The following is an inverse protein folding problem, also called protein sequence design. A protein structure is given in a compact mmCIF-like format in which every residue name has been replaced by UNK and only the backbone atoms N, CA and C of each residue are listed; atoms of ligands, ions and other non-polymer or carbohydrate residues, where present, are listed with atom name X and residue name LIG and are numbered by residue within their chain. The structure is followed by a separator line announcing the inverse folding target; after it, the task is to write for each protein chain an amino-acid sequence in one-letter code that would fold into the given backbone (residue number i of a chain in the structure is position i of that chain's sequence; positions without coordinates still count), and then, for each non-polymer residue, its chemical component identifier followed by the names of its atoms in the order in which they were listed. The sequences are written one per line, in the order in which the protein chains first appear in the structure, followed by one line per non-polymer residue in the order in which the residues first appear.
data_IF_901468530566
#
_entry.id   IF_901468530566
#
_cell.length_a   1.000
_cell.length_b   1.000
_cell.length_c   1.000
_cell.angle_alpha   90.00
_cell.angle_beta   90.00
_cell.angle_gamma   90.00
#
_symmetry.space_group_name_H-M   'P 1'
#
loop_
_entity.id
_entity.type
_entity.pdbx_description
1 polymer ?
#
# COMPACT_ATOMS: atom_id res chain seq x y z
N UNK A 1 53.57 -8.46 -5.50
CA UNK A 1 52.36 -9.91 -5.65
C UNK A 1 51.85 -10.50 -3.95
N UNK A 2 52.90 -10.63 -2.82
CA UNK A 2 52.54 -10.61 -1.72
C UNK A 2 51.71 -9.82 -0.87
N UNK A 3 51.92 -8.56 -0.84
CA UNK A 3 51.23 -7.57 -0.62
C UNK A 3 49.85 -7.67 -1.21
N UNK A 4 49.52 -7.63 -2.03
CA UNK A 4 48.02 -7.72 -2.89
C UNK A 4 47.70 -9.31 -2.19
N UNK A 5 48.33 -10.03 -2.02
CA UNK A 5 47.60 -11.67 -1.59
C UNK A 5 47.32 -11.36 -0.13
N UNK A 6 47.67 -10.73 0.52
CA UNK A 6 47.76 -10.91 1.82
C UNK A 6 46.58 -9.93 1.89
N UNK A 7 46.41 -8.71 1.10
CA UNK A 7 45.11 -7.95 1.06
C UNK A 7 43.91 -8.16 0.73
N UNK A 8 43.63 -9.42 -0.38
CA UNK A 8 42.89 -9.83 -0.79
C UNK A 8 41.92 -11.04 0.11
N UNK A 9 43.19 -11.64 1.06
CA UNK A 9 42.69 -12.24 1.80
C UNK A 9 42.13 -11.87 3.24
N UNK A 10 43.13 -10.42 3.58
CA UNK A 10 42.07 -9.90 4.68
C UNK A 10 40.50 -9.13 4.31
N UNK A 11 40.70 -8.97 3.24
CA UNK A 11 39.46 -8.03 2.78
C UNK A 11 38.54 -9.42 2.70
N UNK A 12 38.86 -10.61 2.59
CA UNK A 12 37.14 -12.02 2.45
C UNK A 12 36.87 -12.29 3.42
N UNK A 13 38.49 -12.12 4.63
CA UNK A 13 38.13 -12.42 5.57
C UNK A 13 36.90 -11.53 6.89
N UNK A 14 37.10 -10.40 6.32
CA UNK A 14 36.59 -9.20 7.43
C UNK A 14 35.17 -9.12 6.74
N UNK A 15 34.94 -9.49 5.69
CA UNK A 15 33.60 -10.11 4.67
C UNK A 15 32.70 -10.91 5.28
N UNK A 16 33.55 -12.11 5.45
CA UNK A 16 32.90 -13.40 6.00
C UNK A 16 32.27 -12.88 7.47
N UNK A 17 33.66 -12.55 8.24
CA UNK A 17 33.43 -12.16 10.14
C UNK A 17 32.25 -10.80 9.96
N UNK A 18 32.03 -10.16 8.90
CA UNK A 18 30.82 -9.01 9.17
C UNK A 18 29.84 -9.65 8.97
N UNK A 19 29.76 -10.84 7.83
CA UNK A 19 28.54 -11.14 7.65
C UNK A 19 27.81 -12.44 8.72
N UNK A 20 28.95 -13.13 9.57
CA UNK A 20 28.37 -14.43 9.92
C UNK A 20 28.09 -13.80 11.62
N UNK A 21 29.09 -12.43 11.87
CA UNK A 21 28.64 -11.78 12.96
C UNK A 21 27.05 -11.12 12.98
N UNK A 22 27.18 -10.58 11.98
CA UNK A 22 25.32 -9.98 11.49
C UNK A 22 24.44 -11.06 11.69
N UNK A 23 24.68 -12.12 11.00
CA UNK A 23 23.88 -13.28 11.33
C UNK A 23 23.26 -13.62 12.64
N UNK A 24 24.85 -13.82 12.92
CA UNK A 24 24.84 -14.33 14.61
C UNK A 24 23.89 -13.56 15.63
N UNK A 25 24.14 -12.59 15.43
CA UNK A 25 23.43 -11.24 16.27
C UNK A 25 22.21 -10.64 16.23
N UNK A 26 21.74 -10.96 14.85
CA UNK A 26 20.13 -10.77 14.54
C UNK A 26 19.47 -12.12 15.15
N UNK A 27 20.09 -12.86 15.03
CA UNK A 27 19.15 -14.22 16.25
C UNK A 27 19.78 -14.18 17.47
N UNK A 28 20.50 -13.68 17.70
CA UNK A 28 20.70 -13.74 19.88
C UNK A 28 19.82 -12.17 20.15
N UNK A 29 19.95 -11.43 19.08
CA UNK A 29 19.05 -10.10 20.52
C UNK A 29 18.41 -10.10 19.85
N UNK A 30 17.17 -9.95 21.09
CA UNK A 30 15.70 -10.85 20.86
C UNK A 30 15.15 -9.71 20.45
N UNK A 31 15.39 -8.28 20.35
CA UNK A 31 14.80 -7.03 20.48
C UNK A 31 14.76 -7.20 18.16
N UNK A 32 16.05 -7.26 17.67
CA UNK A 32 16.42 -7.32 16.32
C UNK A 32 15.51 -8.75 16.00
N UNK A 33 15.61 -9.51 16.43
CA UNK A 33 15.20 -10.79 15.83
C UNK A 33 13.44 -10.20 15.75
N UNK A 34 13.15 -9.73 16.87
CA UNK A 34 11.52 -9.44 16.95
C UNK A 34 11.19 -8.15 15.82
N UNK A 35 11.64 -7.40 15.97
CA UNK A 35 11.46 -6.70 14.96
C UNK A 35 11.85 -6.55 13.62
N UNK A 36 12.78 -7.55 13.33
CA UNK A 36 13.27 -7.74 11.70
C UNK A 36 12.63 -8.97 10.96
N UNK A 37 12.62 -9.86 12.09
CA UNK A 37 11.68 -10.95 11.47
C UNK A 37 10.06 -11.74 12.01
N UNK A 38 10.06 -10.97 13.17
CA UNK A 38 8.82 -11.56 13.57
C UNK A 38 7.90 -10.27 12.97
N UNK A 39 8.16 -9.09 13.08
CA UNK A 39 7.16 -8.25 12.77
C UNK A 39 6.81 -7.68 11.92
N UNK A 40 8.30 -8.74 10.94
CA UNK A 40 7.90 -8.19 9.39
C UNK A 40 6.98 -9.11 8.69
N UNK A 41 7.07 -10.22 9.00
CA UNK A 41 6.16 -11.35 9.13
C UNK A 41 4.52 -10.97 9.87
N UNK A 42 4.66 -10.49 10.76
CA UNK A 42 3.67 -10.86 11.54
C UNK A 42 2.61 -9.69 11.11
N UNK A 43 3.10 -8.28 11.23
CA UNK A 43 2.26 -7.42 10.78
C UNK A 43 2.02 -7.09 8.66
N UNK A 44 2.50 -8.39 8.24
CA UNK A 44 2.25 -8.16 6.95
C UNK A 44 1.39 -9.08 7.32
N UNK A 45 0.68 -10.35 7.50
CA UNK A 45 -0.13 -10.61 8.07
C UNK A 45 -1.44 -10.20 8.55
N UNK A 46 -1.18 -9.56 9.56
CA UNK A 46 -2.14 -8.69 10.33
C UNK A 46 -2.34 -7.57 8.98
N UNK A 47 -1.70 -6.87 8.76
CA UNK A 47 -2.43 -5.83 7.37
C UNK A 47 -3.09 -6.75 6.94
N UNK A 48 -2.72 -7.83 5.89
CA UNK A 48 -3.91 -8.52 4.75
C UNK A 48 -4.73 -9.36 5.28
N UNK A 49 -4.66 -9.38 6.61
CA UNK A 49 -6.04 -10.30 7.69
C UNK A 49 -6.88 -9.13 7.76
N UNK A 50 -6.75 -8.26 8.25
CA UNK A 50 -7.58 -6.58 8.05
C UNK A 50 -8.08 -6.34 6.88
N UNK A 51 -7.47 -6.42 5.70
CA UNK A 51 -8.51 -5.68 4.93
C UNK A 51 -9.19 -7.05 3.66
N UNK A 52 -8.47 -7.99 4.25
CA UNK A 52 -8.95 -9.54 3.43
C UNK A 52 -10.34 -9.44 3.21
N UNK A 53 -11.61 -8.52 3.17
CA UNK A 53 -12.54 -8.73 2.60
C UNK A 53 -12.94 -7.37 1.71
N UNK A 54 -11.81 -7.04 0.92
CA UNK A 54 -11.33 -6.25 -0.23
C UNK A 54 -12.26 -4.83 -0.38
N UNK A 55 -13.94 -5.38 -0.05
CA UNK A 55 -14.67 -4.09 -0.19
C UNK A 55 -15.61 -3.57 0.82
N UNK A 56 -15.80 -2.75 1.48
CA UNK A 56 -17.21 -2.87 2.16
C UNK A 56 -18.28 -3.11 1.88
N UNK A 57 -19.04 -3.98 2.14
CA UNK A 57 -20.02 -4.96 2.45
C UNK A 57 -21.41 -4.13 3.30
N UNK A 58 -22.40 -4.49 2.92
CA UNK A 58 -23.90 -4.08 3.62
C UNK A 58 -23.61 -2.61 4.46
N UNK A 59 -22.68 -1.76 4.49
CA UNK A 59 -22.88 -0.45 5.01
C UNK A 59 -24.10 -0.02 5.19
N UNK A 60 -24.54 0.46 6.62
CA UNK A 60 -25.77 0.77 6.62
C UNK A 60 -26.59 2.42 6.43
N UNK A 61 -27.68 2.12 5.97
CA UNK A 61 -28.03 3.35 5.36
C UNK A 61 -29.47 3.64 6.34
N UNK A 62 -29.83 5.15 6.01
CA UNK A 62 -31.27 5.55 6.02
C UNK A 62 -32.23 5.48 4.94
N UNK A 63 -33.48 5.35 5.24
CA UNK A 63 -34.13 5.73 4.24
C UNK A 63 -35.61 6.81 4.42
N UNK A 64 -35.58 7.80 3.60
CA UNK A 64 -36.91 8.37 4.13
C UNK A 64 -37.77 8.77 2.91
N UNK A 65 -38.91 7.85 2.80
CA UNK A 65 -39.66 7.32 1.67
C UNK A 65 -41.12 8.81 1.99
N UNK A 66 -41.00 9.55 1.37
CA UNK A 66 -42.06 10.55 1.23
C UNK A 66 -43.17 10.22 0.33
N UNK A 67 -42.81 9.44 -0.64
CA UNK A 67 -44.27 9.26 -1.87
C UNK A 67 -44.78 8.22 -1.47
N UNK A 68 -43.54 7.31 -0.71
CA UNK A 68 -44.83 5.94 -0.23
C UNK A 68 -45.61 5.19 -1.39
N UNK A 69 -45.36 5.10 -2.54
CA UNK A 69 -45.28 4.54 -3.89
C UNK A 69 -44.80 3.11 -4.48
N UNK A 70 -44.95 2.94 -5.18
CA UNK A 70 -44.77 1.34 -5.93
C UNK A 70 -43.44 1.60 -6.55
N UNK A 71 -42.95 2.78 -7.13
CA UNK A 71 -42.50 2.96 -7.62
C UNK A 71 -40.72 3.76 -6.82
N UNK A 72 -41.15 4.09 -5.68
CA UNK A 72 -40.40 4.96 -4.85
C UNK A 72 -39.92 3.46 -3.77
N UNK A 73 -40.90 2.30 -3.69
CA UNK A 73 -40.24 1.37 -2.79
C UNK A 73 -39.34 0.18 -3.75
N UNK A 74 -39.44 0.25 -4.86
CA UNK A 74 -38.81 -0.32 -5.75
C UNK A 74 -37.46 0.65 -6.54
N UNK A 75 -37.75 1.49 -6.18
CA UNK A 75 -36.16 2.16 -6.23
C UNK A 75 -35.03 1.67 -4.60
N UNK A 76 -35.94 1.67 -3.81
CA UNK A 76 -35.38 1.35 -2.50
C UNK A 76 -34.99 -0.05 -2.38
N UNK A 77 -35.76 -1.05 -2.79
CA UNK A 77 -34.76 -2.47 -3.23
C UNK A 77 -33.88 -2.52 -4.13
N UNK A 78 -33.86 -1.55 -4.91
CA UNK A 78 -32.70 -1.92 -5.74
C UNK A 78 -31.35 -1.21 -5.29
N UNK A 79 -31.53 -0.40 -4.02
CA UNK A 79 -30.36 0.59 -3.22
C UNK A 79 -30.50 -0.69 -2.12
N UNK A 80 -30.85 -1.55 -1.74
CA UNK A 80 -30.85 -2.43 -1.14
C UNK A 80 -30.27 -3.88 -1.31
N UNK A 81 -30.75 -4.11 -2.88
CA UNK A 81 -30.01 -5.12 -3.67
C UNK A 81 -28.34 -5.02 -3.77
N UNK A 82 -27.84 -3.70 -3.70
CA UNK A 82 -26.44 -3.23 -3.63
C UNK A 82 -25.83 -4.37 -2.75
N UNK A 83 -24.96 -4.76 -3.15
CA UNK A 83 -24.30 -5.36 -1.86
C UNK A 83 -22.88 -4.53 -1.03
N UNK A 84 -22.80 -3.23 -1.52
CA UNK A 84 -22.17 -2.41 -0.59
C UNK A 84 -22.58 -1.67 0.72
N UNK A 85 -24.21 -1.09 0.48
CA UNK A 85 -25.12 -1.06 1.34
C UNK A 85 -26.12 -2.16 2.27
N UNK A 86 -26.88 -1.73 2.96
CA UNK A 86 -28.12 -1.96 3.59
C UNK A 86 -28.94 -0.97 4.18
N UNK A 87 -30.09 -1.37 3.32
CA UNK A 87 -30.95 -0.27 4.39
C UNK A 87 -31.45 -1.12 5.81
N UNK A 88 -30.54 -0.02 6.80
CA UNK A 88 -30.97 0.00 8.30
C UNK A 88 -32.27 0.02 9.00
N UNK A 89 -33.21 1.50 8.47
CA UNK A 89 -33.79 1.66 9.20
C UNK A 89 -34.97 2.51 8.03
N UNK A 90 -36.04 2.76 7.66
CA UNK A 90 -36.87 3.77 7.59
C UNK A 90 -37.45 4.85 8.37
N UNK A 91 -37.18 5.91 8.07
CA UNK A 91 -37.35 7.00 9.03
C UNK A 91 -38.78 7.69 8.52
N UNK A 92 -39.47 8.43 9.29
CA UNK A 92 -40.31 9.20 8.57
C UNK A 92 -40.00 10.99 8.17
N UNK A 93 -38.90 11.24 8.71
CA UNK A 93 -38.16 12.80 8.10
C UNK A 93 -36.80 12.77 8.34
N UNK A 94 -36.44 13.37 7.38
CA UNK A 94 -35.00 13.90 7.43
C UNK A 94 -34.59 14.30 8.58
N UNK A 95 -35.24 14.89 9.49
CA UNK A 95 -34.66 15.21 10.94
C UNK A 95 -34.25 13.88 12.01
N UNK A 96 -35.27 13.35 11.70
CA UNK A 96 -35.47 11.56 12.47
C UNK A 96 -33.88 10.93 11.93
N UNK A 97 -33.45 10.94 10.32
CA UNK A 97 -32.09 10.00 10.38
C UNK A 97 -31.20 10.75 10.16
N UNK A 98 -30.90 12.14 10.07
CA UNK A 98 -30.25 12.86 10.54
C UNK A 98 -29.41 12.88 12.18
N UNK A 99 -30.69 12.53 13.01
CA UNK A 99 -30.24 12.43 14.62
C UNK A 99 -29.52 11.15 14.56
N UNK A 100 -30.03 9.94 13.74
CA UNK A 100 -29.36 8.24 13.32
C UNK A 100 -27.71 8.70 12.60
N UNK A 101 -27.80 9.50 12.05
CA UNK A 101 -26.57 9.67 11.24
C UNK A 101 -25.53 10.20 12.11
N UNK A 102 -25.85 11.65 12.86
CA UNK A 102 -25.23 11.99 14.06
C UNK A 102 -24.64 10.76 15.12
N UNK A 103 -25.77 9.96 15.56
CA UNK A 103 -25.50 8.70 16.47
C UNK A 103 -24.71 7.51 15.80
N UNK A 104 -24.10 8.28 14.75
CA UNK A 104 -23.03 6.89 13.84
C UNK A 104 -24.00 5.40 13.39
N UNK A 105 -25.37 5.41 13.88
CA UNK A 105 -26.74 4.46 13.23
C UNK A 105 -26.11 4.02 11.96
N UNK A 106 -25.98 5.22 10.72
CA UNK A 106 -26.31 4.85 9.70
C UNK A 106 -25.28 5.90 9.19
N UNK A 107 -24.68 5.93 7.89
CA UNK A 107 -23.25 6.02 7.21
C UNK A 107 -24.48 6.74 5.64
N UNK A 108 -24.81 6.99 4.92
CA UNK A 108 -25.86 8.06 4.54
C UNK A 108 -27.35 7.65 4.56
N UNK A 109 -27.92 8.84 3.75
CA UNK A 109 -29.64 8.80 4.07
C UNK A 109 -29.92 9.34 2.26
N UNK A 110 -31.05 8.24 2.12
CA UNK A 110 -31.81 8.40 0.29
C UNK A 110 -33.07 8.79 0.93
N UNK A 111 -33.33 10.44 0.41
CA UNK A 111 -34.88 10.70 0.91
C UNK A 111 -35.36 10.32 -0.91
N UNK A 112 -36.58 9.93 -0.61
CA UNK A 112 -37.33 10.27 -2.11
C UNK A 112 -38.42 11.33 -1.58
N UNK A 113 -38.50 12.02 -2.44
CA UNK A 113 -39.64 13.50 -2.28
C UNK A 113 -40.70 12.97 -2.69
N UNK A 114 -41.75 13.75 -2.16
CA UNK A 114 -43.16 13.43 -2.54
C UNK A 114 -43.37 13.74 -3.77
N UNK A 115 -44.49 13.12 -4.57
CA UNK A 115 -44.70 13.21 -6.11
C UNK A 115 -43.41 12.63 -7.00
N UNK A 116 -42.73 11.95 -6.66
CA UNK A 116 -41.46 11.31 -7.34
C UNK A 116 -42.02 10.48 -8.12
N UNK A 117 -42.94 9.10 -8.26
CA UNK A 117 -44.19 8.53 -8.95
C UNK A 117 -44.73 9.36 -10.25
N UNK A 118 -45.06 10.09 -9.76
CA UNK A 118 -46.06 11.41 -11.12
C UNK A 118 -45.32 11.94 -11.38
N UNK A 119 -43.82 13.03 -11.21
CA UNK A 119 -43.43 12.86 -11.70
C UNK A 119 -42.64 12.01 -12.86
N UNK A 120 -41.92 10.81 -12.66
CA UNK A 120 -41.53 9.78 -13.32
C UNK A 120 -42.72 9.04 -14.67
N UNK A 121 -44.24 9.07 -14.11
CA UNK A 121 -44.77 9.25 -15.32
C UNK A 121 -45.42 9.95 -15.97
N UNK A 122 -45.41 11.62 -15.71
CA UNK A 122 -45.33 12.47 -16.64
C UNK A 122 -43.95 12.93 -17.45
N UNK A 123 -43.34 11.77 -17.38
CA UNK A 123 -42.00 12.43 -18.02
C UNK A 123 -41.06 13.68 -17.68
N UNK A 124 -41.22 13.48 -16.63
CA UNK A 124 -40.62 14.82 -15.71
C UNK A 124 -39.17 13.69 -14.73
N UNK A 125 -38.28 14.94 -14.24
CA UNK A 125 -37.10 13.83 -13.90
C UNK A 125 -36.96 14.45 -12.18
N UNK A 126 -37.95 13.74 -11.71
CA UNK A 126 -37.76 14.15 -10.38
C UNK A 126 -36.75 13.45 -9.67
N UNK A 127 -36.33 13.97 -8.31
CA UNK A 127 -34.95 13.78 -8.04
C UNK A 127 -34.56 13.36 -6.71
N UNK A 128 -33.67 12.22 -6.88
CA UNK A 128 -33.75 11.67 -5.04
C UNK A 128 -33.01 12.59 -4.28
N UNK A 129 -32.32 13.18 -2.83
CA UNK A 129 -31.33 13.12 -2.49
C UNK A 129 -30.51 12.37 -1.43
N UNK A 130 -29.10 12.39 -1.92
CA UNK A 130 -28.33 11.32 -1.24
C UNK A 130 -27.12 11.99 0.21
N UNK A 131 -27.42 11.87 0.83
CA UNK A 131 -26.75 12.50 2.11
C UNK A 131 -25.92 11.19 2.73
N UNK A 132 -24.44 11.15 2.11
CA UNK A 132 -23.45 10.24 2.84
C UNK A 132 -22.09 11.17 3.41
N UNK A 133 -21.65 10.19 3.96
CA UNK A 133 -20.55 10.54 5.26
C UNK A 133 -19.21 10.91 3.84
N UNK A 134 -18.85 11.61 3.75
CA UNK A 134 -18.08 12.47 3.09
C UNK A 134 -16.53 12.46 4.30
N UNK A 135 -16.72 12.46 4.74
CA UNK A 135 -15.31 12.36 6.06
C UNK A 135 -14.87 11.28 6.17
N UNK A 136 -15.39 10.21 5.21
CA UNK A 136 -14.75 8.52 5.04
C UNK A 136 -14.92 8.40 3.84
N UNK A 137 -13.93 8.66 2.81
CA UNK A 137 -14.04 8.43 1.18
C UNK A 137 -14.83 7.22 0.71
N UNK A 138 -14.25 5.98 1.27
CA UNK A 138 -15.09 4.79 1.29
C UNK A 138 -16.49 4.41 1.43
N UNK A 139 -17.01 4.89 2.51
CA UNK A 139 -18.24 4.89 2.83
C UNK A 139 -18.91 5.88 1.78
N UNK A 140 -18.70 7.16 1.36
CA UNK A 140 -19.42 7.99 0.71
C UNK A 140 -19.19 7.59 -0.47
N UNK A 141 -18.55 7.05 -1.16
CA UNK A 141 -18.13 5.71 -2.86
C UNK A 141 -19.42 5.15 -2.95
N UNK A 142 -19.42 3.85 -1.58
CA UNK A 142 -20.49 2.85 -1.33
C UNK A 142 -21.75 3.63 -1.78
N UNK A 143 -22.20 4.64 -0.77
CA UNK A 143 -23.54 5.14 -0.80
C UNK A 143 -23.95 5.71 -2.14
N UNK A 144 -23.30 6.47 -2.35
CA UNK A 144 -23.59 7.46 -4.02
C UNK A 144 -23.37 6.37 -4.80
N UNK A 145 -22.73 5.22 -4.89
CA UNK A 145 -22.33 4.33 -5.91
C UNK A 145 -23.89 3.33 -5.91
N UNK A 146 -24.30 3.43 -5.25
CA UNK A 146 -25.45 2.33 -4.77
C UNK A 146 -26.85 2.72 -5.41
N UNK A 147 -27.14 4.50 -4.77
CA UNK A 147 -28.01 5.47 -5.36
C UNK A 147 -27.86 5.85 -6.30
N UNK A 148 -26.66 6.14 -7.24
CA UNK A 148 -26.77 6.36 -8.58
C UNK A 148 -27.08 4.79 -9.60
N UNK A 149 -26.48 3.68 -9.07
CA UNK A 149 -26.95 2.48 -10.14
C UNK A 149 -28.18 2.03 -9.72
N UNK A 150 -28.74 2.51 -9.03
CA UNK A 150 -29.95 2.14 -8.65
C UNK A 150 -31.24 3.29 -9.33
N UNK A 151 -30.77 4.68 -9.69
CA UNK A 151 -31.29 5.60 -9.98
C UNK A 151 -31.36 5.43 -11.46
N UNK A 152 -29.98 4.82 -12.06
CA UNK A 152 -29.94 4.55 -13.88
C UNK A 152 -30.84 3.37 -14.32
N UNK A 153 -31.02 2.37 -13.72
CA UNK A 153 -31.62 0.95 -13.61
C UNK A 153 -33.00 1.23 -13.89
N UNK A 154 -33.80 2.48 -12.37
CA UNK A 154 -35.06 2.51 -12.43
C UNK A 154 -35.11 3.83 -13.79
N UNK A 155 -34.43 4.60 -13.91
CA UNK A 155 -34.82 5.70 -15.38
C UNK A 155 -35.35 4.58 -16.55
N UNK A 156 -33.58 3.82 -16.64
CA UNK A 156 -33.59 2.84 -18.24
C UNK A 156 -35.12 1.85 -18.18
N UNK A 157 -35.31 1.78 -16.80
CA UNK A 157 -36.73 0.40 -16.95
C UNK A 157 -38.39 1.28 -17.17
N UNK A 158 -37.90 2.55 -16.72
CA UNK A 158 -38.93 3.45 -17.06
C UNK A 158 -39.42 3.67 -18.24
N UNK A 159 -38.26 4.32 -19.24
CA UNK A 159 -38.11 4.92 -20.64
C UNK A 159 -38.58 3.39 -21.24
N UNK A 160 -37.49 2.55 -21.23
CA UNK A 160 -38.04 0.80 -21.50
C UNK A 160 -39.74 0.70 -22.06
N UNK A 161 -40.39 1.40 -20.64
CA UNK A 161 -41.55 0.65 -20.41
C UNK A 161 -42.54 1.59 -20.78
N UNK A 162 -41.98 2.58 -21.06
CA UNK A 162 -42.88 4.13 -21.86
C UNK A 162 -42.62 3.39 -23.40
N UNK A 163 -41.33 3.22 -23.98
CA UNK A 163 -41.08 2.69 -25.38
C UNK A 163 -42.22 1.84 -25.71
N UNK A 164 -41.97 0.53 -25.15
CA UNK A 164 -43.21 -0.25 -25.32
C UNK A 164 -44.75 -0.21 -25.46
N UNK A 165 -44.50 0.66 -24.49
CA UNK A 165 -46.36 1.14 -24.70
C UNK A 165 -46.73 1.91 -26.00
N UNK A 166 -45.47 2.46 -26.58
CA UNK A 166 -45.94 3.09 -27.79
C UNK A 166 -45.37 2.58 -28.95
N UNK A 167 -45.43 0.82 -28.72
CA UNK A 167 -45.68 0.02 -29.53
C UNK A 167 -43.96 -0.50 -30.37
N UNK A 168 -43.26 0.12 -29.65
CA UNK A 168 -41.35 -0.49 -30.21
C UNK A 168 -41.25 -2.22 -29.43
N UNK A 169 -40.50 -2.61 -30.01
CA UNK A 169 -39.70 -3.54 -29.93
C UNK A 169 -38.50 -3.56 -28.47
N UNK A 170 -38.89 -4.60 -27.55
CA UNK A 170 -37.84 -4.39 -26.80
C UNK A 170 -36.39 -4.27 -26.62
N UNK A 171 -35.75 -4.51 -28.28
CA UNK A 171 -34.48 -3.86 -28.30
C UNK A 171 -34.11 -2.64 -28.28
N UNK A 172 -35.39 -1.99 -29.74
CA UNK A 172 -35.21 -0.82 -29.89
C UNK A 172 -35.71 0.18 -28.18
N UNK A 173 -36.68 -0.38 -27.64
CA UNK A 173 -37.11 0.55 -26.43
C UNK A 173 -36.00 0.47 -25.55
N UNK A 174 -34.98 -0.66 -25.64
CA UNK A 174 -33.42 -0.42 -24.52
C UNK A 174 -32.30 0.75 -25.34
N UNK A 175 -32.51 0.30 -26.56
CA UNK A 175 -31.71 1.17 -27.14
C UNK A 175 -32.02 2.88 -27.32
N UNK A 176 -33.07 2.81 -27.16
CA UNK A 176 -33.57 4.16 -26.65
C UNK A 176 -33.47 4.52 -25.38
N UNK A 177 -33.55 3.92 -24.58
CA UNK A 177 -33.47 4.23 -23.14
C UNK A 177 -32.15 4.45 -22.53
N UNK A 178 -31.19 3.78 -23.32
CA UNK A 178 -29.84 3.66 -23.31
C UNK A 178 -28.84 4.18 -24.42
N UNK A 179 -28.95 5.12 -25.48
CA UNK A 179 -28.02 5.08 -26.32
C UNK A 179 -26.67 5.25 -26.72
N UNK A 180 -26.36 5.53 -25.10
CA UNK A 180 -24.86 5.35 -25.47
C UNK A 180 -24.35 4.36 -24.09
N UNK A 181 -23.76 2.95 -24.28
CA UNK A 181 -23.71 1.82 -23.09
C UNK A 181 -21.84 2.10 -23.14
N UNK A 182 -21.56 2.96 -21.24
CA UNK A 182 -19.90 2.74 -21.28
C UNK A 182 -19.71 1.30 -21.06
N UNK A 183 -18.96 0.76 -21.61
CA UNK A 183 -17.95 -0.68 -21.44
C UNK A 183 -17.37 -0.38 -20.10
N UNK A 184 -17.03 -0.50 -19.15
CA UNK A 184 -16.06 -0.25 -18.01
C UNK A 184 -15.31 -1.54 -17.86
N UNK A 185 -14.35 -1.69 -18.05
CA UNK A 185 -13.08 -2.17 -17.91
C UNK A 185 -11.96 -1.92 -16.94
N UNK A 186 -12.44 -2.28 -15.70
CA UNK A 186 -11.53 -2.34 -14.66
C UNK A 186 -10.38 -2.65 -14.66
N UNK A 187 -8.92 -2.48 -15.09
CA UNK A 187 -7.73 -2.58 -14.95
C UNK A 187 -6.85 -2.93 -13.72
N UNK A 188 -6.64 -4.05 -13.68
CA UNK A 188 -5.67 -4.54 -12.47
C UNK A 188 -6.35 -5.02 -11.08
N UNK A 189 -7.66 -4.05 -10.75
CA UNK A 189 -8.18 -4.44 -9.60
C UNK A 189 -9.35 -3.91 -10.03
N UNK A 190 -10.46 -5.16 -10.23
CA UNK A 190 -11.77 -5.62 -10.95
C UNK A 190 -12.80 -5.18 -9.57
N UNK A 191 -12.14 -5.80 -8.29
CA UNK A 191 -13.11 -5.93 -7.53
C UNK A 191 -13.02 -4.21 -6.86
N UNK A 192 -12.16 -3.05 -7.00
CA UNK A 192 -11.55 -2.11 -7.03
C UNK A 192 -11.24 -2.26 -5.43
N UNK A 193 -10.88 -3.36 -5.16
CA UNK A 193 -10.44 -3.76 -3.71
C UNK A 193 -9.62 -3.23 -2.93
N UNK A 194 -9.70 -3.02 -1.84
CA UNK A 194 -8.69 -1.80 -1.14
C UNK A 194 -7.36 -2.73 -0.57
N UNK A 195 -7.80 -4.16 -0.11
CA UNK A 195 -6.72 -4.71 -0.19
C UNK A 195 -5.24 -5.02 -1.08
N UNK A 196 -6.45 -5.09 -2.59
CA UNK A 196 -5.24 -5.13 -3.80
C UNK A 196 -4.49 -3.69 -3.80
N UNK A 197 -5.40 -2.55 -3.28
CA UNK A 197 -4.24 -1.55 -3.43
C UNK A 197 -3.47 -0.96 -2.40
N UNK A 198 -3.99 -1.44 -1.49
CA UNK A 198 -3.07 -1.21 -0.09
C UNK A 198 -1.83 -1.87 -0.09
N UNK A 199 -2.07 -3.56 -0.14
CA UNK A 199 -0.98 -4.41 0.72
C UNK A 199 0.49 -4.69 -0.11
N UNK A 200 0.51 -4.28 -1.56
CA UNK A 200 1.78 -4.53 -1.91
C UNK A 200 2.90 -2.97 -1.55
N UNK A 201 1.87 -1.92 -1.05
CA UNK A 201 2.86 -0.77 -0.65
C UNK A 201 3.37 -1.06 0.85
N UNK A 202 2.65 -1.46 1.75
CA UNK A 202 2.40 -1.49 2.69
C UNK A 202 3.55 -2.74 3.05
N UNK A 203 4.00 -3.86 2.61
CA UNK A 203 4.83 -4.86 2.45
C UNK A 203 6.33 -3.90 2.11
N UNK A 204 6.45 -3.12 0.90
CA UNK A 204 7.53 -2.73 0.86
C UNK A 204 7.82 -1.64 1.67
N UNK A 205 6.84 -0.78 2.77
CA UNK A 205 7.27 -0.32 3.97
C UNK A 205 7.57 -0.96 5.07
N UNK A 206 7.06 -1.84 5.44
CA UNK A 206 7.62 -2.86 6.51
C UNK A 206 9.02 -3.15 6.13
N UNK A 207 9.53 -3.83 4.67
CA UNK A 207 10.81 -3.78 4.66
C UNK A 207 11.40 -2.83 4.91
N UNK A 208 11.48 -1.80 4.77
CA UNK A 208 12.29 -0.49 4.78
C UNK A 208 12.15 -0.60 6.12
N UNK A 209 10.74 -0.44 6.71
CA UNK A 209 10.98 0.51 8.45
C UNK A 209 11.70 -1.33 9.21
N UNK A 210 11.43 -1.81 9.28
CA UNK A 210 12.13 -3.39 9.76
C UNK A 210 13.59 -3.71 9.21
N UNK A 211 14.09 -3.39 8.50
CA UNK A 211 15.54 -3.11 8.03
C UNK A 211 16.48 -2.39 8.78
N UNK A 212 15.56 -1.27 8.48
CA UNK A 212 16.29 0.35 8.99
C UNK A 212 16.65 -0.04 10.62
N UNK A 213 15.43 -0.55 11.15
CA UNK A 213 15.74 -0.73 13.15
C UNK A 213 16.54 -1.53 13.02
N UNK A 214 16.90 -2.72 11.99
CA UNK A 214 17.71 -4.36 12.73
C UNK A 214 18.78 -3.25 12.59
N UNK A 215 19.36 -2.96 11.15
CA UNK A 215 20.70 -2.12 11.16
C UNK A 215 21.15 -1.07 12.39
N UNK A 216 20.33 -0.13 12.23
CA UNK A 216 20.28 0.62 13.39
C UNK A 216 20.28 0.23 14.77
N UNK A 217 19.71 -0.62 15.44
CA UNK A 217 19.65 -1.23 16.48
C UNK A 217 21.27 -1.95 16.74
N UNK A 218 21.48 -2.82 15.86
CA UNK A 218 22.67 -3.78 15.75
C UNK A 218 23.73 -2.39 15.86
N UNK A 219 23.61 -1.46 14.72
CA UNK A 219 25.04 -0.37 14.18
C UNK A 219 25.08 0.18 15.82
N UNK A 220 23.90 0.82 16.32
CA UNK A 220 24.16 1.33 18.13
C UNK A 220 24.73 0.88 19.03
N UNK A 221 24.49 -1.21 19.20
CA UNK A 221 25.18 -1.89 19.64
C UNK A 221 26.39 -1.84 19.72
N UNK A 222 26.96 -2.09 18.48
CA UNK A 222 28.24 -2.17 18.11
C UNK A 222 29.22 -0.69 18.45
N UNK A 223 29.01 0.49 18.37
CA UNK A 223 29.09 1.92 18.53
C UNK A 223 29.35 1.74 20.12
N UNK A 224 28.65 1.26 20.52
CA UNK A 224 28.56 1.65 21.89
C UNK A 224 29.74 0.69 22.62
N UNK A 225 30.86 1.20 23.21
CA UNK A 225 31.85 0.54 23.81
C UNK A 225 32.89 0.32 23.34
N UNK A 226 32.71 1.28 21.87
CA UNK A 226 34.04 0.91 20.22
C UNK A 226 33.89 -0.33 20.44
N UNK A 227 32.90 -1.75 20.15
CA UNK A 227 33.17 -2.69 19.71
C UNK A 227 33.66 -3.04 17.89
N UNK A 228 33.48 -2.08 17.46
CA UNK A 228 33.70 -1.89 16.06
C UNK A 228 34.83 -1.69 16.02
N UNK A 229 35.93 -0.77 16.16
CA UNK A 229 36.95 -1.22 16.32
C UNK A 229 37.93 -2.09 16.74
N UNK A 230 37.43 -3.04 18.02
CA UNK A 230 38.30 -3.90 18.12
C UNK A 230 38.09 -5.48 17.73
N UNK A 231 36.86 -5.23 16.63
CA UNK A 231 36.66 -6.65 15.56
C UNK A 231 37.42 -5.84 14.35
N UNK A 232 36.99 -4.88 14.08
CA UNK A 232 38.53 -4.36 12.68
C UNK A 232 39.31 -3.45 12.98
N UNK A 233 40.49 -3.70 13.56
CA UNK A 233 41.41 -2.95 14.40
C UNK A 233 41.58 -2.34 12.80
N UNK A 234 41.76 -3.17 11.31
CA UNK A 234 42.98 -2.83 10.75
C UNK A 234 42.11 -2.06 9.11
N UNK A 235 40.82 -1.27 9.57
CA UNK A 235 39.89 -1.76 8.38
C UNK A 235 39.22 -0.06 7.93
N UNK A 236 40.64 0.88 8.89
CA UNK A 236 40.71 2.59 9.04
C UNK A 236 40.64 2.94 7.11
N UNK A 237 40.62 2.48 6.02
CA UNK A 237 40.77 2.71 4.93
C UNK A 237 39.33 2.64 4.42
N UNK A 238 39.31 3.20 2.84
CA UNK A 238 37.70 3.22 2.34
C UNK A 238 37.43 1.68 1.94
N UNK A 239 38.99 1.15 1.30
CA UNK A 239 38.74 -0.03 1.04
C UNK A 239 38.78 -1.26 2.05
N UNK A 240 39.05 -0.93 3.39
CA UNK A 240 38.83 -2.07 4.35
C UNK A 240 37.60 -2.01 5.18
N UNK A 241 37.17 -1.05 4.58
CA UNK A 241 35.51 -1.09 5.42
C UNK A 241 34.69 -1.31 4.54
N UNK A 242 34.75 -1.32 3.19
CA UNK A 242 34.03 -2.07 1.96
C UNK A 242 33.89 -3.17 2.00
N UNK A 243 34.40 -4.15 2.53
CA UNK A 243 34.17 -5.74 3.13
C UNK A 243 33.28 -5.87 3.67
N UNK A 244 33.66 -4.93 5.23
CA UNK A 244 32.46 -5.02 5.87
C UNK A 244 30.95 -4.57 6.17
N UNK A 245 31.24 -3.68 5.21
CA UNK A 245 29.43 -3.44 4.71
C UNK A 245 28.78 -4.07 3.67
N UNK A 246 29.56 -5.07 2.96
CA UNK A 246 29.05 -5.88 1.77
C UNK A 246 28.98 -6.96 2.59
N UNK A 247 29.43 -7.58 3.68
CA UNK A 247 29.21 -8.72 4.73
C UNK A 247 28.14 -8.44 5.19
N UNK A 248 27.95 -7.30 5.94
CA UNK A 248 26.50 -6.76 6.39
C UNK A 248 25.30 -7.18 5.80
N UNK A 249 25.47 -6.12 4.30
CA UNK A 249 25.13 -6.35 4.00
C UNK A 249 24.06 -7.68 2.80
N UNK A 250 24.87 -8.59 2.48
CA UNK A 250 24.69 -9.83 2.62
C UNK A 250 23.82 -10.70 3.52
N UNK A 251 24.04 -10.36 4.84
CA UNK A 251 23.28 -11.31 6.01
C UNK A 251 21.31 -10.57 5.68
N UNK A 252 21.82 -9.37 5.65
CA UNK A 252 20.31 -8.57 5.58
C UNK A 252 19.58 -9.11 4.11
N UNK A 253 20.23 -8.86 3.24
CA UNK A 253 19.85 -9.27 1.58
C UNK A 253 19.05 -10.73 1.83
N UNK A 254 19.94 -12.11 2.33
CA UNK A 254 19.73 -12.97 2.52
C UNK A 254 18.79 -13.67 3.32
N UNK A 255 18.50 -12.93 4.42
CA UNK A 255 17.50 -13.01 5.45
C UNK A 255 15.79 -12.18 4.48
N UNK A 256 15.92 -10.95 4.61
CA UNK A 256 14.76 -10.71 3.69
C UNK A 256 14.20 -10.82 2.24
N UNK A 257 14.95 -11.86 2.09
CA UNK A 257 14.85 -12.56 0.21
C UNK A 257 14.02 -13.65 0.81
N UNK A 258 14.57 -14.45 1.98
CA UNK A 258 13.31 -15.77 2.53
C UNK A 258 12.44 -14.70 3.35
N UNK A 259 11.97 -13.69 3.97
CA UNK A 259 10.87 -13.03 4.70
C UNK A 259 9.91 -12.61 3.41
N UNK A 260 10.65 -12.09 2.00
CA UNK A 260 10.05 -11.75 0.61
C UNK A 260 9.45 -12.94 0.00
N UNK A 261 10.08 -14.30 0.32
CA UNK A 261 9.35 -15.59 -0.02
C UNK A 261 8.14 -16.48 0.76
N UNK A 262 8.27 -16.24 2.12
CA UNK A 262 7.32 -16.03 2.90
C UNK A 262 6.43 -15.40 2.23
N UNK A 263 6.10 -14.10 2.40
CA UNK A 263 4.98 -13.20 2.08
C UNK A 263 4.49 -13.42 0.47
N UNK A 264 5.50 -13.51 -0.10
CA UNK A 264 4.82 -13.69 -1.88
C UNK A 264 4.40 -15.10 -1.75
N UNK A 265 5.16 -16.20 -1.18
CA UNK A 265 4.78 -17.94 -1.42
C UNK A 265 3.67 -18.40 -0.26
N UNK A 266 3.26 -17.47 0.90
CA UNK A 266 2.22 -17.77 1.76
C UNK A 266 1.19 -16.99 1.90
N UNK A 267 1.59 -15.74 2.46
CA UNK A 267 0.96 -14.60 2.33
C UNK A 267 -0.24 -13.90 1.80
N UNK A 268 0.51 -13.47 0.50
CA UNK A 268 -0.47 -12.76 -0.51
C UNK A 268 -1.09 -14.11 -1.26
N UNK A 269 -1.04 -15.74 -1.74
CA UNK A 269 -2.16 -16.72 -1.86
C UNK A 269 -2.81 -16.84 -0.77
N UNK A 270 -2.57 -16.75 0.60
CA UNK A 270 -3.43 -16.96 1.20
C UNK A 270 -4.60 -15.83 1.55
N UNK A 271 -4.37 -14.70 1.37
CA UNK A 271 -5.76 -13.55 1.35
C UNK A 271 -5.90 -13.47 -0.16
N UNK A 272 -6.22 -14.15 -1.22
CA UNK A 272 -6.17 -13.77 -2.45
C UNK A 272 -5.74 -12.61 -3.08
N UNK A 273 -4.23 -12.33 -2.63
CA UNK A 273 -3.85 -10.70 -3.44
C UNK A 273 -3.21 -11.35 -4.41
N UNK A 274 -3.34 -10.45 -5.42
CA UNK A 274 -3.30 -11.47 -6.90
C UNK A 274 -1.49 -10.72 -6.89
N UNK A 275 -1.09 -12.10 -7.40
CA UNK A 275 0.38 -11.78 -8.11
C UNK A 275 0.44 -12.31 -9.64
N UNK A 276 0.64 -11.11 -10.32
CA UNK A 276 0.41 -11.13 -11.70
C UNK A 276 2.10 -11.41 -12.98
N UNK A 277 2.98 -11.75 -11.48
CA UNK A 277 4.56 -11.97 -11.82
C UNK A 277 4.68 -13.34 -11.07
N UNK A 278 6.24 -13.82 -11.86
CA UNK A 278 7.11 -14.90 -11.31
C UNK A 278 7.37 -14.40 -9.71
N UNK A 279 7.58 -14.87 -9.29
CA UNK A 279 8.51 -15.16 -7.77
C UNK A 279 9.81 -14.28 -7.72
N UNK A 280 10.69 -14.87 -8.99
CA UNK A 280 11.71 -14.41 -9.47
C UNK A 280 12.24 -13.31 -9.80
N UNK A 281 11.36 -12.83 -10.78
CA UNK A 281 11.34 -11.18 -11.60
C UNK A 281 11.09 -10.54 -10.06
N UNK A 282 9.91 -10.69 -9.37
CA UNK A 282 9.65 -9.65 -7.96
C UNK A 282 10.76 -10.29 -7.14
N UNK A 283 11.76 -11.02 -6.81
CA UNK A 283 13.32 -11.13 -6.18
C UNK A 283 14.14 -9.97 -6.71
N UNK A 284 14.57 -9.96 -7.68
CA UNK A 284 15.31 -9.79 -8.78
C UNK A 284 15.09 -8.17 -8.59
N UNK A 285 13.85 -8.10 -8.80
CA UNK A 285 13.47 -6.38 -8.73
C UNK A 285 14.04 -6.11 -6.97
N UNK A 286 13.44 -6.44 -5.95
CA UNK A 286 13.97 -6.13 -4.76
C UNK A 286 15.07 -6.38 -4.06
N UNK A 287 16.00 -7.21 -5.13
CA UNK A 287 17.31 -6.89 -4.79
C UNK A 287 18.18 -5.71 -4.40
N UNK A 288 18.06 -4.66 -5.21
CA UNK A 288 18.74 -3.34 -5.31
C UNK A 288 17.75 -2.54 -4.00
N UNK A 289 16.58 -2.59 -3.97
CA UNK A 289 15.94 -1.96 -3.21
C UNK A 289 16.53 -2.28 -1.21
N UNK A 290 16.06 -3.58 -1.52
CA UNK A 290 16.84 -4.16 -0.24
C UNK A 290 18.08 -3.63 0.45
N UNK A 291 19.23 -4.24 -0.77
CA UNK A 291 20.36 -2.80 -0.29
C UNK A 291 20.63 -1.96 0.07
N UNK A 292 20.04 -1.04 -0.99
CA UNK A 292 19.83 0.61 -0.66
C UNK A 292 19.16 0.69 0.73
N UNK A 293 18.21 -0.10 0.98
CA UNK A 293 17.94 0.43 2.53
C UNK A 293 19.01 0.15 3.55
N UNK A 294 19.74 -1.29 3.21
CA UNK A 294 20.66 -1.73 4.38
C UNK A 294 21.91 -0.53 4.20
N UNK A 295 22.20 -0.14 2.89
CA UNK A 295 23.67 0.76 2.99
C UNK A 295 22.45 2.31 3.74
N UNK A 296 21.48 2.62 3.28
CA UNK A 296 21.19 4.13 3.87
C UNK A 296 20.64 3.83 5.07
N UNK A 297 20.73 2.65 6.31
CA UNK A 297 20.34 2.55 7.12
C UNK A 297 21.90 2.25 8.05
N UNK A 298 23.22 2.24 7.12
CA UNK A 298 24.51 1.75 7.37
C UNK A 298 25.26 3.71 7.37
N UNK A 299 24.45 4.35 6.38
CA UNK A 299 24.88 5.55 6.72
C UNK A 299 24.29 6.46 7.84
N UNK A 300 23.43 6.00 8.59
CA UNK A 300 22.71 6.93 9.54
C UNK A 300 23.40 6.30 10.61
N UNK A 301 24.40 4.96 11.02
CA UNK A 301 25.70 5.14 12.11
C UNK A 301 26.05 6.10 12.80
N UNK A 302 26.17 7.21 11.55
CA UNK A 302 26.95 8.05 11.79
C UNK A 302 26.67 9.24 12.95
N UNK A 303 24.79 9.07 12.74
CA UNK A 303 24.00 10.19 13.75
C UNK A 303 23.54 9.25 14.96
N UNK A 304 24.02 7.81 14.72
CA UNK A 304 23.24 6.93 16.12
C UNK A 304 24.63 6.53 17.06
N UNK A 305 23.77 7.23 18.14
CA UNK A 305 25.54 6.86 19.41
C UNK A 305 24.98 5.35 20.13
N UNK A 306 23.41 5.73 20.12
CA UNK A 306 22.83 4.47 21.14
C UNK A 306 22.01 3.77 20.46
N UNK A 307 21.73 1.94 20.63
CA UNK A 307 20.58 1.40 20.23
C UNK A 307 18.85 2.17 20.06
N UNK A 308 19.13 2.95 21.19
CA UNK A 308 17.46 3.35 21.42
C UNK A 308 17.79 5.25 20.16
N UNK A 309 18.58 5.87 20.27
CA UNK A 309 18.61 6.70 18.93
C UNK A 309 17.84 5.78 17.64
N UNK A 310 18.29 4.99 17.00
CA UNK A 310 17.93 4.11 15.88
C UNK A 310 16.32 3.85 15.82
N UNK A 311 16.10 3.18 16.83
CA UNK A 311 14.04 3.26 16.98
C UNK A 311 13.31 4.68 17.12
N UNK A 312 14.23 5.75 18.02
CA UNK A 312 13.20 7.16 17.55
C UNK A 312 13.54 7.85 16.56
N UNK A 313 15.17 7.59 15.36
CA UNK A 313 15.04 7.91 13.98
C UNK A 313 14.08 7.70 12.98
N UNK A 314 14.33 5.90 13.10
CA UNK A 314 13.27 5.57 12.32
C UNK A 314 11.48 5.77 12.78
N UNK A 315 11.08 6.13 14.15
CA UNK A 315 9.32 6.24 14.32
C UNK A 315 9.29 7.72 13.66
N UNK A 316 10.10 8.72 13.89
CA UNK A 316 10.51 9.50 12.78
C UNK A 316 10.23 9.97 11.26
N UNK A 317 11.57 8.91 11.35
CA UNK A 317 11.02 8.83 9.29
C UNK A 317 10.22 8.14 8.97
N UNK A 318 9.64 7.27 8.91
CA UNK A 318 8.62 5.80 8.62
C UNK A 318 7.41 6.89 8.18
N UNK A 319 6.82 7.41 8.76
CA UNK A 319 5.63 8.35 8.48
C UNK A 319 6.15 9.26 7.37
N UNK A 320 6.83 10.22 7.33
CA UNK A 320 6.98 11.06 6.14
C UNK A 320 7.91 10.52 4.57
N UNK A 321 8.21 8.95 4.90
CA UNK A 321 9.09 8.67 4.25
C UNK A 321 7.45 7.22 3.71
N UNK A 322 6.90 6.78 4.02
CA UNK A 322 5.29 6.73 3.89
C UNK A 322 4.72 7.63 2.54
N UNK A 323 4.48 8.72 3.40
CA UNK A 323 3.56 9.72 2.58
C UNK A 323 4.22 10.18 1.66
N UNK A 324 5.86 10.18 1.32
CA UNK A 324 6.58 10.41 -0.19
C UNK A 324 6.24 9.51 -1.23
N UNK A 325 5.69 8.24 -0.85
CA UNK A 325 5.45 7.29 -1.42
C UNK A 325 4.90 7.35 -2.51
N UNK A 326 3.56 7.99 -3.01
CA UNK A 326 2.86 8.35 -3.70
C UNK A 326 1.73 7.87 -3.34
N UNK A 327 1.47 7.17 -2.38
CA UNK A 327 0.10 6.26 -1.96
C UNK A 327 -0.57 6.90 -1.31
N UNK A 328 -0.06 7.73 -0.34
CA UNK A 328 -1.53 8.34 0.79
C UNK A 328 -1.82 9.44 -0.50
N UNK A 329 -0.93 9.86 -0.90
CA UNK A 329 -1.40 11.46 -1.75
C UNK A 329 -0.51 11.11 -3.01
N UNK A 330 -1.12 11.15 -4.59
CA UNK A 330 -0.96 11.09 -5.71
C UNK A 330 0.61 11.30 -5.99
N UNK A 331 1.57 12.00 -6.23
CA UNK A 331 3.01 11.92 -6.38
C UNK A 331 2.26 13.47 -7.95
N UNK A 332 1.85 13.10 -8.47
CA UNK A 332 1.10 14.38 -9.78
C UNK A 332 0.77 15.16 -8.78
N UNK A 333 -0.13 14.88 -7.44
CA UNK A 333 -0.81 16.45 -7.10
C UNK A 333 -0.04 16.65 -5.72
N UNK A 334 1.60 16.30 -5.61
CA UNK A 334 2.75 16.64 -4.68
C UNK A 334 3.22 18.02 -5.31
N UNK A 335 3.84 18.70 -4.32
CA UNK A 335 4.83 19.86 -4.88
C UNK A 335 5.83 19.43 -5.69
N UNK A 336 6.16 19.77 -6.67
CA UNK A 336 7.83 19.09 -7.47
C UNK A 336 8.42 19.19 -6.88
N UNK A 337 9.26 20.20 -5.80
CA UNK A 337 10.18 19.92 -5.27
C UNK A 337 10.15 19.28 -3.93
N UNK A 338 9.28 18.41 -3.79
CA UNK A 338 8.55 16.94 -2.62
C UNK A 338 8.85 15.71 -3.69
N UNK A 339 8.53 16.18 -4.56
CA UNK A 339 8.28 15.15 -5.51
C UNK A 339 9.42 14.35 -5.87
N UNK A 340 10.64 15.49 -5.95
CA UNK A 340 12.48 15.47 -6.27
C UNK A 340 12.95 14.33 -5.25
N UNK A 341 12.29 15.14 -4.11
CA UNK A 341 13.07 14.91 -2.49
C UNK A 341 12.62 13.52 -2.82
N UNK A 342 11.47 12.73 -2.92
CA UNK A 342 10.88 11.85 -2.87
C UNK A 342 11.42 10.63 -3.32
N UNK A 343 12.04 11.13 -4.48
CA UNK A 343 12.97 9.60 -5.48
C UNK A 343 14.62 9.84 -4.23
N UNK A 344 15.41 10.41 -3.08
CA UNK A 344 16.17 10.05 -2.48
C UNK A 344 15.81 8.46 -1.75
N UNK A 345 14.69 8.35 -1.42
CA UNK A 345 13.99 7.84 -0.49
C UNK A 345 13.39 6.53 -1.09
N UNK A 346 14.87 5.17 -0.78
CA UNK A 346 14.11 4.19 -1.68
C UNK A 346 12.98 3.22 -1.77
N UNK A 347 11.69 3.42 -1.10
CA UNK A 347 10.87 3.14 -0.56
C UNK A 347 9.80 3.65 -2.29
N UNK A 348 10.01 4.83 -2.17
CA UNK A 348 9.44 5.53 -3.60
C UNK A 348 9.16 5.04 -4.45
N UNK A 349 10.65 4.20 -5.18
CA UNK A 349 11.16 3.68 -6.48
C UNK A 349 10.52 1.95 -6.57
N UNK A 350 10.83 1.49 -4.70
CA UNK A 350 10.34 0.18 -4.54
C UNK A 350 8.65 -0.13 -4.85
N UNK A 351 7.97 0.81 -4.42
CA UNK A 351 6.79 1.22 -4.25
C UNK A 351 6.01 0.67 -5.37
N UNK A 352 6.20 1.94 -6.27
CA UNK A 352 5.88 2.11 -7.48
C UNK A 352 5.99 0.44 -8.02
N UNK A 353 7.01 0.35 -8.46
CA UNK A 353 7.72 -0.96 -9.36
C UNK A 353 7.44 -1.99 -8.65
N UNK A 354 7.07 -2.52 -7.39
CA UNK A 354 6.88 -3.72 -6.74
C UNK A 354 5.40 -3.93 -7.11
N UNK A 355 4.72 -2.91 -6.88
CA UNK A 355 3.14 -3.00 -7.67
C UNK A 355 3.08 -2.49 -8.88
N UNK A 356 3.96 -2.25 -9.70
CA UNK A 356 3.64 -2.44 -11.50
C UNK A 356 4.00 -4.07 -11.37
N UNK A 357 4.82 -4.79 -11.50
CA UNK A 357 5.38 -6.01 -11.06
C UNK A 357 4.03 -7.11 -10.41
N UNK A 358 3.87 -6.86 -9.50
CA UNK A 358 2.86 -7.75 -8.36
C UNK A 358 1.39 -7.43 -9.11
N UNK A 359 1.03 -6.66 -9.31
CA UNK A 359 -0.64 -5.85 -9.06
C UNK A 359 -0.71 -6.19 -11.14
N UNK A 360 0.49 -5.44 -11.65
CA UNK A 360 0.33 -5.38 -13.27
C UNK A 360 0.51 -6.06 -14.21
N UNK A 361 1.33 -6.73 -13.44
CA UNK A 361 2.06 -7.67 -14.49
C UNK A 361 3.33 -7.09 -15.28
N UNK A 362 3.83 -5.93 -14.77
CA UNK A 362 4.63 -5.28 -15.53
C UNK A 362 6.07 -6.24 -15.84
N UNK A 363 6.48 -6.12 -17.09
CA UNK A 363 8.04 -6.96 -16.97
C UNK A 363 9.29 -6.28 -16.29
N UNK A 364 10.44 -6.90 -16.03
CA UNK A 364 11.78 -5.81 -15.95
C UNK A 364 11.93 -4.87 -16.59
N UNK A 365 11.66 -5.34 -18.04
CA UNK A 365 12.34 -3.66 -19.25
C UNK A 365 11.36 -2.62 -19.02
N UNK A 366 9.91 -2.83 -18.95
CA UNK A 366 8.87 -1.77 -18.53
C UNK A 366 9.18 -0.92 -17.62
N UNK A 367 10.06 -1.26 -16.26
CA UNK A 367 10.18 -1.01 -14.95
C UNK A 367 11.48 -0.65 -15.01
N UNK A 368 12.49 -0.43 -16.22
CA UNK A 368 13.36 -0.63 -15.89
C UNK A 368 13.96 0.92 -15.43
N UNK A 369 13.34 2.35 -15.30
CA UNK A 369 13.49 3.45 -14.78
C UNK A 369 13.79 3.22 -13.20
N UNK A 370 12.45 3.01 -12.84
CA UNK A 370 12.47 2.44 -11.08
C UNK A 370 13.58 1.17 -10.93
N UNK A 371 14.05 0.59 -11.85
CA UNK A 371 14.96 -0.57 -11.39
C UNK A 371 16.66 -0.05 -11.15
N UNK A 372 16.58 0.80 -12.13
CA UNK A 372 17.89 1.02 -12.67
C UNK A 372 17.89 2.60 -11.53
N UNK A 373 16.85 3.54 -11.19
CA UNK A 373 17.02 4.39 -10.12
C UNK A 373 17.40 3.52 -8.68
N UNK A 374 16.56 2.48 -8.72
CA UNK A 374 17.28 1.85 -7.08
C UNK A 374 18.95 1.27 -7.13
N UNK A 375 19.26 0.42 -8.17
CA UNK A 375 21.03 0.65 -8.39
C UNK A 375 21.33 1.61 -8.21
N UNK A 376 20.99 2.96 -8.78
CA UNK A 376 21.78 4.53 -8.59
C UNK A 376 21.92 4.65 -7.10
N UNK A 377 20.46 4.68 -6.17
CA UNK A 377 20.53 4.67 -5.12
C UNK A 377 21.26 3.52 -4.29
N UNK A 378 21.42 2.51 -4.77
CA UNK A 378 22.28 1.33 -3.88
C UNK A 378 23.65 1.82 -3.93
N UNK A 379 24.40 2.24 -5.25
CA UNK A 379 25.41 2.53 -5.37
C UNK A 379 25.86 3.77 -4.70
N UNK A 380 25.03 5.02 -4.70
CA UNK A 380 24.80 6.15 -3.46
C UNK A 380 25.17 5.60 -2.46
N UNK A 381 24.21 5.36 -1.42
CA UNK A 381 24.52 4.82 -0.08
C UNK A 381 25.31 4.02 0.26
N UNK A 382 26.14 2.83 -0.88
CA UNK A 382 26.90 1.87 -0.92
C UNK A 382 28.59 2.97 -0.33
N UNK A 383 28.33 3.78 -0.92
CA UNK A 383 29.83 4.76 -1.16
C UNK A 383 29.33 5.60 0.33
N UNK A 384 28.15 5.91 0.56
CA UNK A 384 28.33 6.57 1.75
C UNK A 384 28.19 5.90 2.83
N UNK A 385 27.82 4.86 2.82
CA UNK A 385 27.91 4.09 4.06
C UNK A 385 29.29 3.49 4.19
N UNK A 386 30.43 3.00 3.27
CA UNK A 386 31.39 2.87 3.16
C UNK A 386 32.53 3.90 3.68
N UNK A 387 32.39 5.59 3.51
CA UNK A 387 32.52 6.35 4.14
C UNK A 387 32.23 6.86 5.49
N UNK A 388 30.85 6.70 5.96
CA UNK A 388 30.56 6.52 7.69
C UNK A 388 31.07 5.52 8.53
N UNK A 389 31.26 4.41 8.24
CA UNK A 389 31.67 3.50 8.56
C UNK A 389 33.37 3.57 8.71
N UNK A 390 34.05 4.12 7.51
CA UNK A 390 34.95 3.94 7.85
C UNK A 390 35.42 5.28 9.00
N UNK A 391 34.81 6.15 8.68
CA UNK A 391 34.44 7.82 9.96
C UNK A 391 34.69 7.13 11.26
N UNK A 392 33.32 6.05 11.28
CA UNK A 392 33.49 5.48 12.99
C UNK A 392 34.44 4.41 13.47
N UNK A 393 35.29 3.65 12.17
CA UNK A 393 36.11 2.94 12.79
C UNK A 393 38.14 4.24 13.04
N UNK A 394 37.44 4.76 12.85
CA UNK A 394 38.74 5.99 13.03
C UNK A 394 38.81 6.70 14.19
#
# INVERSE_FOLDING_TARGET
MKQFRSYVYQSSADFTRAMLWEAKYIFRDKAVFFSFVIVAIAVSFLYTYLYSEETLQKLPIGVVDEDNTAQSRQLLRMIDANSGVAIYSSYLNLSEAQKAFQQEKIRGIVTVPKGFSRGLQRGEQPSISVYADASYMLYYKQVLTAAKISATYLNAGVEMKRSSAQGKLPTQAREEAMPVSAKVVSLYNPSSGYATFLIPMVFVIIFQTTILTAVGILGGTMREGNKLRRIYPNSNSFWGALPIVMGKATTYLGLSMVILLIILGIVMPLFGIPMRSTMLTTMVFMTPFILSIVFMGLCLLNFLRRREDAIMLIMYTSLPAMMLTGFSWPSVAMPEWLNVISYVVPTTLGAKGFTSITQMGASLPTIMTYWLGMWGLCLLYLFLATLTLRKVLR
#
